data_IF_487993851420
#
_entry.id   IF_487993851420
#
_cell.length_a   1.000
_cell.length_b   1.000
_cell.length_c   1.000
_cell.angle_alpha   90.00
_cell.angle_beta   90.00
_cell.angle_gamma   90.00
#
_symmetry.space_group_name_H-M   'P 1'
#
loop_
_entity.id
_entity.type
_entity.pdbx_description
1 polymer ?
#
# COMPACT_ATOMS: atom_id res chain seq x y z
N UNK A 1 7.20 7.96 25.20
CA UNK A 1 8.69 7.63 24.30
C UNK A 1 9.74 6.19 24.90
N UNK A 2 9.58 5.46 24.14
CA UNK A 2 10.05 4.37 24.71
C UNK A 2 11.62 4.38 25.05
N UNK A 3 12.08 5.29 24.86
CA UNK A 3 13.61 5.69 25.58
C UNK A 3 13.72 5.61 26.95
N UNK A 4 12.83 6.85 27.35
CA UNK A 4 12.51 7.17 28.61
C UNK A 4 11.94 5.58 29.42
N UNK A 5 11.46 5.02 28.92
CA UNK A 5 10.68 3.59 29.16
C UNK A 5 11.78 2.60 29.44
N UNK A 6 13.01 2.73 28.58
CA UNK A 6 13.73 1.84 28.64
C UNK A 6 14.72 2.15 29.74
N UNK A 7 15.18 3.21 29.84
CA UNK A 7 15.50 3.92 30.92
C UNK A 7 15.66 3.85 32.08
N UNK A 8 14.05 3.78 32.61
CA UNK A 8 13.87 3.53 33.51
C UNK A 8 13.69 1.98 33.90
N UNK A 9 13.31 1.19 33.30
CA UNK A 9 13.17 -0.56 33.63
C UNK A 9 15.01 -1.20 32.96
N UNK A 10 15.91 -0.78 32.24
CA UNK A 10 16.81 -1.72 32.31
C UNK A 10 18.18 -0.74 32.64
N UNK A 11 19.18 -2.16 33.40
CA UNK A 11 20.13 -1.30 34.07
C UNK A 11 21.27 -1.57 33.02
N UNK A 12 22.00 -0.08 32.28
CA UNK A 12 22.84 -0.14 31.48
C UNK A 12 22.73 -1.27 30.11
N UNK A 13 21.89 -0.78 29.54
CA UNK A 13 21.33 -1.39 28.35
C UNK A 13 22.40 -0.56 27.13
N UNK A 14 23.20 -1.79 26.85
CA UNK A 14 23.72 -2.13 25.00
C UNK A 14 22.29 -1.29 24.01
N UNK A 15 22.69 0.01 23.62
CA UNK A 15 22.34 0.29 22.25
C UNK A 15 23.10 -0.29 20.99
N UNK A 16 21.99 -1.37 20.92
CA UNK A 16 22.21 -2.05 19.55
C UNK A 16 21.58 -1.69 17.98
N UNK A 17 22.55 -0.41 17.19
CA UNK A 17 21.27 -0.54 15.91
C UNK A 17 21.69 -0.88 14.72
N UNK A 18 20.89 -1.69 14.79
CA UNK A 18 20.80 -2.89 13.64
C UNK A 18 20.33 -2.05 12.39
N UNK A 19 21.33 -1.15 11.42
CA UNK A 19 21.09 -0.94 10.34
C UNK A 19 20.00 0.60 10.18
N UNK A 20 19.60 1.20 9.26
CA UNK A 20 18.41 2.03 9.01
C UNK A 20 17.05 0.65 8.94
N UNK A 21 16.11 0.59 9.05
CA UNK A 21 15.17 -0.34 8.91
C UNK A 21 14.21 0.32 7.75
N UNK A 22 14.61 1.62 7.42
CA UNK A 22 14.05 2.32 6.18
C UNK A 22 14.72 1.04 5.27
N UNK A 23 13.95 0.54 4.31
CA UNK A 23 14.11 -0.45 2.77
C UNK A 23 14.30 0.79 2.07
N UNK A 24 15.22 0.91 1.38
CA UNK A 24 15.72 1.93 0.63
C UNK A 24 14.54 2.27 -0.39
N UNK A 25 13.85 3.17 -0.08
CA UNK A 25 12.93 4.12 -0.55
C UNK A 25 13.20 4.58 -2.50
N UNK A 26 14.80 4.49 -2.48
CA UNK A 26 14.68 4.99 -3.93
C UNK A 26 15.03 3.42 -5.03
N UNK A 27 14.40 2.09 -4.06
CA UNK A 27 14.31 1.01 -4.94
C UNK A 27 12.93 0.91 -5.83
N UNK A 28 12.10 1.69 -4.58
CA UNK A 28 10.47 1.43 -4.89
C UNK A 28 10.22 2.24 -5.77
N UNK A 29 9.14 2.11 -7.02
CA UNK A 29 9.12 2.92 -7.71
C UNK A 29 8.01 3.44 -7.47
N UNK A 30 7.60 4.80 -7.17
CA UNK A 30 6.39 5.52 -6.59
C UNK A 30 5.60 5.99 -7.08
N UNK A 31 4.26 5.83 -7.90
CA UNK A 31 3.82 6.50 -8.35
C UNK A 31 2.23 6.74 -7.82
N UNK A 32 1.33 8.25 -8.34
CA UNK A 32 0.87 8.49 -7.53
C UNK A 32 -0.35 8.81 -8.92
N UNK A 33 -1.65 8.50 -8.37
CA UNK A 33 -3.05 8.67 -9.53
C UNK A 33 -3.92 9.46 -8.43
N UNK A 34 -4.58 10.62 -9.38
CA UNK A 34 -5.44 11.35 -8.89
C UNK A 34 -6.66 10.80 -9.21
N UNK A 35 -7.57 10.65 -8.24
CA UNK A 35 -8.79 10.34 -8.98
C UNK A 35 -10.33 10.88 -7.80
N UNK A 36 -11.27 10.48 -8.58
CA UNK A 36 -12.66 10.77 -8.10
C UNK A 36 -12.63 9.91 -7.54
N UNK A 37 -13.51 10.17 -6.36
CA UNK A 37 -14.11 9.46 -5.20
C UNK A 37 -14.79 7.86 -5.68
N UNK A 38 -15.83 8.20 -6.47
CA UNK A 38 -16.83 7.81 -7.06
C UNK A 38 -16.01 6.75 -8.20
N UNK A 39 -15.20 7.13 -9.08
CA UNK A 39 -14.66 6.06 -10.03
C UNK A 39 -12.82 5.40 -9.44
N UNK A 40 -13.04 5.78 -7.82
CA UNK A 40 -12.10 4.78 -7.19
C UNK A 40 -11.74 3.41 -7.18
N UNK A 41 -13.16 2.76 -7.17
CA UNK A 41 -12.67 1.46 -7.49
C UNK A 41 -12.62 1.22 -8.78
N UNK A 42 -13.30 1.40 -9.84
CA UNK A 42 -13.05 1.03 -11.92
C UNK A 42 -11.38 1.33 -11.55
N UNK A 43 -11.03 2.58 -11.09
CA UNK A 43 -9.60 2.60 -11.86
C UNK A 43 -8.44 1.92 -10.67
N UNK A 44 -8.99 1.03 -9.60
CA UNK A 44 -8.64 0.09 -8.66
C UNK A 44 -8.30 -1.51 -9.77
N UNK A 45 -9.93 -1.56 -10.27
CA UNK A 45 -9.51 -2.88 -11.25
C UNK A 45 -8.75 -2.19 -12.61
N UNK A 46 -8.30 -1.31 -13.17
CA UNK A 46 -7.90 -0.77 -14.32
C UNK A 46 -6.47 -1.42 -13.99
N UNK A 47 -5.88 -0.76 -12.69
CA UNK A 47 -4.59 -0.67 -12.07
C UNK A 47 -4.18 -2.53 -11.92
N UNK A 48 -5.24 -3.55 -11.64
CA UNK A 48 -5.01 -4.45 -11.89
C UNK A 48 -4.81 -5.44 -13.17
N UNK A 49 -5.35 -4.81 -14.28
CA UNK A 49 -5.07 -5.42 -15.81
C UNK A 49 -3.51 -4.86 -15.99
N UNK A 50 -2.85 -3.86 -15.40
CA UNK A 50 -1.89 -3.21 -15.34
C UNK A 50 -0.91 -4.30 -14.97
N UNK A 51 -1.38 -4.59 -13.41
CA UNK A 51 0.13 -5.14 -12.85
C UNK A 51 0.11 -6.48 -13.13
N UNK A 52 0.78 -7.41 -13.36
CA UNK A 52 1.25 -8.79 -13.07
C UNK A 52 1.19 -9.45 -11.56
N UNK A 53 1.42 -9.96 -11.23
CA UNK A 53 1.88 -10.70 -9.62
C UNK A 53 1.12 -10.43 -8.74
N UNK A 54 1.55 -10.34 -8.02
CA UNK A 54 0.65 -10.16 -5.96
C UNK A 54 0.84 -8.93 -6.18
N UNK A 55 -0.29 -8.97 -5.24
CA UNK A 55 -1.35 -7.30 -4.97
C UNK A 55 -1.66 -7.23 -3.68
N UNK A 56 -0.68 -6.08 -2.69
CA UNK A 56 -1.33 -5.33 -1.17
C UNK A 56 -2.03 -4.31 -1.63
N UNK A 57 -3.42 -4.51 -1.29
CA UNK A 57 -4.55 -2.99 -1.70
C UNK A 57 -4.60 -2.76 0.26
N UNK A 58 -3.96 -1.62 0.21
CA UNK A 58 -4.48 -0.75 1.85
C UNK A 58 -5.43 0.00 1.73
N UNK A 59 -6.74 -0.11 2.72
CA UNK A 59 -7.52 0.31 3.05
C UNK A 59 -7.92 0.93 4.02
N UNK A 60 -8.35 1.90 4.79
CA UNK A 60 -8.84 2.64 5.84
C UNK A 60 -9.38 1.56 7.15
N UNK A 61 -10.23 0.86 6.95
CA UNK A 61 -10.97 0.25 7.84
C UNK A 61 -11.54 -1.50 7.51
N UNK A 62 -11.36 -1.91 8.55
CA UNK A 62 -11.49 -3.46 8.42
C UNK A 62 -12.96 -3.75 7.44
N UNK A 63 -14.13 -3.10 7.25
CA UNK A 63 -15.42 -2.99 7.08
C UNK A 63 -14.93 -2.81 5.27
N UNK A 64 -14.33 -1.93 5.08
CA UNK A 64 -13.82 -1.58 3.55
C UNK A 64 -13.20 -2.98 2.97
N UNK A 65 -12.40 -3.45 3.65
CA UNK A 65 -11.59 -4.39 4.00
C UNK A 65 -12.37 -5.36 3.14
N UNK A 66 -12.85 -6.36 4.03
CA UNK A 66 -14.45 -6.88 3.51
C UNK A 66 -15.37 -6.60 2.50
N UNK A 67 -15.74 -5.14 2.54
CA UNK A 67 -16.61 -5.05 1.45
C UNK A 67 -16.00 -5.13 -0.04
N UNK A 68 -14.90 -4.43 -0.20
CA UNK A 68 -14.42 -4.71 -1.11
C UNK A 68 -13.52 -5.98 -1.82
N UNK A 69 -13.05 -6.85 -0.65
CA UNK A 69 -12.98 -7.98 -1.19
C UNK A 69 -14.17 -9.02 -1.66
N UNK A 70 -15.17 -8.81 -1.04
CA UNK A 70 -16.69 -9.32 -1.43
C UNK A 70 -17.14 -8.93 -2.93
N UNK A 71 -16.98 -7.58 -3.00
CA UNK A 71 -16.91 -7.24 -4.31
C UNK A 71 -15.85 -7.80 -5.95
N UNK A 72 -14.65 -7.63 -5.32
CA UNK A 72 -13.45 -8.65 -5.87
C UNK A 72 -13.97 -9.87 -6.61
N UNK A 73 -14.64 -10.56 -5.22
CA UNK A 73 -14.84 -11.96 -5.88
C UNK A 73 -16.10 -12.41 -6.93
N UNK A 74 -17.08 -11.38 -6.30
CA UNK A 74 -18.48 -11.06 -7.54
C UNK A 74 -17.98 -10.64 -8.99
N UNK A 75 -16.71 -10.05 -9.01
CA UNK A 75 -16.56 -9.92 -10.63
C UNK A 75 -14.83 -10.91 -10.49
N UNK A 76 -14.66 -11.93 -10.05
CA UNK A 76 -13.79 -12.89 -10.03
C UNK A 76 -12.65 -12.81 -10.32
N UNK A 77 -12.53 -12.07 -9.08
CA UNK A 77 -11.21 -11.40 -8.94
C UNK A 77 -10.58 -12.54 -7.80
N UNK A 78 -9.46 -12.81 -7.45
CA UNK A 78 -8.86 -13.75 -6.39
C UNK A 78 -8.40 -13.34 -5.82
N UNK A 79 -8.94 -12.82 -4.69
CA UNK A 79 -8.57 -11.64 -3.37
C UNK A 79 -9.32 -12.60 -2.09
N UNK A 80 -8.43 -11.94 -1.08
CA UNK A 80 -8.82 -11.82 0.55
C UNK A 80 -8.38 -10.91 1.23
N UNK A 81 -9.32 -10.56 2.12
CA UNK A 81 -8.59 -9.65 3.17
C UNK A 81 -7.95 -10.01 4.49
N UNK A 82 -7.31 -9.22 4.58
CA UNK A 82 -6.89 -9.20 6.07
C UNK A 82 -6.44 -8.13 6.63
N UNK A 83 -7.27 -7.80 8.30
CA UNK A 83 -7.63 -7.27 9.55
C UNK A 83 -7.62 -7.88 10.61
N UNK A 84 -7.70 -6.63 11.68
CA UNK A 84 -7.82 -7.35 13.13
C UNK A 84 -8.37 -8.16 13.58
N UNK A 85 -10.14 -8.32 12.95
CA UNK A 85 -11.34 -9.15 13.38
C UNK A 85 -10.61 -10.62 12.66
N UNK A 86 -9.78 -11.19 12.15
CA UNK A 86 -9.92 -12.14 11.44
C UNK A 86 -8.99 -13.34 12.67
N UNK A 87 -9.89 -13.92 12.97
CA UNK A 87 -8.88 -15.49 13.83
C UNK A 87 -7.88 -15.45 13.33
N UNK A 88 -6.60 -15.85 14.55
CA UNK A 88 -5.42 -16.02 14.15
C UNK A 88 -5.23 -17.30 12.88
N UNK A 89 -6.16 -18.50 12.90
CA UNK A 89 -5.86 -19.44 11.94
C UNK A 89 -6.65 -19.28 10.86
N UNK A 90 -7.65 -18.57 10.57
CA UNK A 90 -7.42 -17.54 9.46
C UNK A 90 -6.96 -16.58 8.81
N UNK A 91 -5.66 -16.08 9.38
CA UNK A 91 -4.87 -15.08 8.83
C UNK A 91 -4.16 -15.82 8.52
N UNK A 92 -3.63 -16.68 9.19
CA UNK A 92 -3.03 -18.12 8.77
C UNK A 92 -3.11 -18.25 7.03
N UNK A 93 -4.10 -19.04 6.93
CA UNK A 93 -4.64 -19.52 5.61
C UNK A 93 -4.84 -18.26 4.83
N UNK A 94 -5.01 -17.36 4.76
CA UNK A 94 -4.79 -16.20 4.20
C UNK A 94 -3.76 -15.99 3.44
N UNK A 95 -2.50 -15.59 4.50
CA UNK A 95 -1.20 -15.74 3.88
C UNK A 95 -0.44 -16.73 3.41
N UNK A 96 -0.85 -17.97 3.93
CA UNK A 96 -0.56 -19.22 3.11
C UNK A 96 -0.92 -19.25 1.85
N UNK A 97 -2.20 -18.70 1.47
CA UNK A 97 -2.84 -18.60 0.17
C UNK A 97 -2.38 -17.94 -1.19
N UNK A 98 -2.05 -16.85 -0.29
CA UNK A 98 -1.09 -15.87 -0.93
C UNK A 98 0.30 -16.01 -0.94
N UNK A 99 1.05 -16.19 -0.19
CA UNK A 99 2.37 -17.13 -0.12
C UNK A 99 2.07 -18.28 -1.65
N UNK A 100 1.07 -18.88 -2.15
CA UNK A 100 1.06 -20.19 -3.13
C UNK A 100 0.77 -19.17 -4.41
N UNK A 101 0.12 -18.33 -4.58
CA UNK A 101 0.14 -17.65 -5.57
C UNK A 101 -1.85 -17.57 -5.83
N UNK A 102 -2.37 -18.73 -4.78
CA UNK A 102 -3.53 -18.79 -4.83
C UNK A 102 -4.70 -17.81 -4.67
N UNK A 103 -4.36 -16.54 -4.00
CA UNK A 103 -4.63 -15.53 -4.13
C UNK A 103 -3.50 -14.40 -4.42
N UNK A 104 -4.28 -13.82 -5.23
CA UNK A 104 -3.34 -12.34 -6.01
C UNK A 104 -3.08 -11.36 -5.22
N UNK A 105 -4.53 -11.28 -4.81
CA UNK A 105 -5.00 -9.63 -4.00
C UNK A 105 -4.85 -10.00 -2.81
N UNK A 106 -3.97 -8.69 -1.98
CA UNK A 106 -4.36 -9.26 -0.51
C UNK A 106 -5.29 -7.78 -0.21
N UNK A 107 -6.46 -7.51 0.20
CA UNK A 107 -6.80 -6.46 0.86
C UNK A 107 -6.66 -6.14 2.25
N UNK A 108 -5.80 -5.10 3.00
CA UNK A 108 -5.57 -5.39 4.45
C UNK A 108 -5.63 -3.86 4.96
N UNK A 109 -5.59 -3.50 6.25
CA UNK A 109 -4.99 -2.40 7.22
C UNK A 109 -4.18 -2.33 7.48
N UNK A 110 -3.68 -1.25 7.85
CA UNK A 110 -2.45 -0.88 8.54
C UNK A 110 -2.08 -1.64 10.03
N UNK A 111 -3.25 -2.13 10.99
CA UNK A 111 -3.32 -2.69 11.95
C UNK A 111 -2.56 -4.70 12.05
N UNK A 112 -3.40 -4.72 10.93
CA UNK A 112 -2.97 -6.12 10.11
C UNK A 112 -1.99 -6.45 9.68
N UNK A 113 -1.36 -5.65 8.66
CA UNK A 113 -0.06 -5.79 7.85
C UNK A 113 1.08 -5.71 8.78
N UNK A 114 1.01 -5.17 9.76
CA UNK A 114 2.03 -4.71 10.65
C UNK A 114 2.22 -5.90 11.20
N UNK A 115 3.91 -6.55 11.60
CA UNK A 115 4.22 -7.93 11.97
C UNK A 115 3.72 -9.10 10.90
N UNK A 116 3.21 -9.17 10.29
CA UNK A 116 3.64 -9.93 9.26
C UNK A 116 4.63 -9.96 7.87
N UNK A 117 4.72 -11.64 8.24
CA UNK A 117 5.55 -11.90 7.62
C UNK A 117 5.07 -12.05 6.23
N UNK A 118 4.71 -11.12 5.54
CA UNK A 118 4.56 -11.52 3.89
C UNK A 118 4.92 -11.48 2.96
N UNK A 119 5.19 -12.37 2.47
CA UNK A 119 6.64 -12.30 1.12
C UNK A 119 6.64 -11.55 0.18
N UNK A 120 7.38 -11.76 -0.76
CA UNK A 120 7.90 -10.54 -1.75
C UNK A 120 6.37 -9.82 -1.99
N UNK A 121 5.68 -9.12 -2.36
CA UNK A 121 5.07 -8.51 -2.79
C UNK A 121 5.39 -7.67 -4.06
N UNK A 122 5.10 -7.73 -5.06
CA UNK A 122 5.39 -7.01 -6.08
C UNK A 122 4.95 -5.36 -6.49
N UNK A 123 3.63 -5.22 -6.02
CA UNK A 123 3.08 -4.03 -6.12
C UNK A 123 2.42 -3.70 -4.26
N UNK A 124 2.32 -2.59 -4.05
CA UNK A 124 1.45 -2.03 -3.33
C UNK A 124 0.51 -1.19 -3.91
N UNK A 125 -1.01 -1.35 -3.30
CA UNK A 125 -1.78 0.26 -3.80
C UNK A 125 -2.25 0.70 -2.25
N UNK A 126 -1.72 1.66 -2.21
CA UNK A 126 -2.57 2.44 -1.28
C UNK A 126 -4.18 3.12 -1.83
N UNK A 127 -4.58 2.37 -1.87
CA UNK A 127 -6.25 3.17 -2.26
C UNK A 127 -6.89 3.66 -1.35
N UNK A 128 -6.57 3.75 0.56
CA UNK A 128 -6.84 5.04 0.84
C UNK A 128 -5.45 5.60 1.58
N UNK A 129 -5.26 6.25 2.04
CA UNK A 129 -4.23 6.69 2.84
C UNK A 129 -3.88 6.55 4.00
N UNK A 130 -2.63 6.40 4.46
CA UNK A 130 -3.07 5.77 6.01
C UNK A 130 -3.18 7.29 6.84
N UNK A 131 -3.31 6.76 8.58
CA UNK A 131 -3.92 7.92 9.37
C UNK A 131 -2.88 8.72 9.58
N UNK A 132 -1.51 8.08 9.67
CA UNK A 132 -0.64 8.54 10.10
C UNK A 132 0.43 8.63 8.92
N UNK A 133 1.78 9.57 8.47
CA UNK A 133 2.41 9.35 7.72
C UNK A 133 3.49 8.64 7.55
N UNK A 134 4.19 8.43 8.87
CA UNK A 134 5.11 7.12 8.82
C UNK A 134 4.45 5.72 8.50
N UNK A 135 3.22 5.16 8.55
CA UNK A 135 2.40 3.90 7.92
C UNK A 135 2.90 4.28 7.03
N UNK A 136 2.74 5.12 5.83
CA UNK A 136 2.80 5.08 4.31
C UNK A 136 4.29 4.87 4.04
N UNK A 137 5.86 4.81 4.67
CA UNK A 137 6.72 4.12 4.79
C UNK A 137 6.70 2.71 4.73
N UNK A 138 5.99 2.23 6.25
CA UNK A 138 6.09 0.56 6.83
C UNK A 138 5.12 -0.04 5.33
N UNK A 139 4.14 0.62 4.74
CA UNK A 139 3.29 0.07 3.35
C UNK A 139 3.93 -0.24 2.37
N UNK A 140 4.74 0.67 1.83
CA UNK A 140 5.46 0.76 0.95
C UNK A 140 6.61 -0.58 1.09
N UNK A 141 7.61 -0.05 1.77
CA UNK A 141 8.48 -1.35 2.38
C UNK A 141 7.91 -2.38 2.59
N UNK A 142 6.31 -2.96 2.45
CA UNK A 142 5.95 -4.10 1.84
C UNK A 142 6.73 -4.81 0.30
N UNK A 143 6.46 -3.93 -0.23
CA UNK A 143 7.52 -4.42 -1.42
C UNK A 143 9.18 -3.85 -1.57
N UNK A 144 9.85 -4.59 -2.69
CA UNK A 144 11.42 -4.12 -2.99
C UNK A 144 12.01 -4.28 -1.72
N UNK A 145 12.19 -5.81 -1.01
CA UNK A 145 12.68 -6.96 -0.40
C UNK A 145 13.90 -7.51 -0.59
N UNK A 146 14.63 -7.71 -0.36
CA UNK A 146 15.94 -8.81 -0.97
C UNK A 146 16.44 -8.74 -1.88
N UNK A 147 16.63 -7.20 -2.57
CA UNK A 147 16.94 -7.00 -3.75
C UNK A 147 16.09 -6.71 -5.08
N UNK A 148 14.94 -6.89 -4.58
CA UNK A 148 14.52 -7.05 -5.93
C UNK A 148 13.18 -5.50 -6.32
N UNK A 149 12.75 -5.21 -7.37
CA UNK A 149 12.12 -4.26 -7.55
C UNK A 149 10.74 -4.50 -7.36
N UNK A 150 10.19 -3.09 -6.50
CA UNK A 150 8.83 -3.23 -6.47
C UNK A 150 8.36 -1.85 -6.56
N UNK A 151 6.83 -2.09 -7.13
CA UNK A 151 6.11 -0.56 -7.03
C UNK A 151 5.20 -0.12 -6.36
N UNK A 152 4.95 0.49 -5.89
CA UNK A 152 3.74 1.47 -5.00
C UNK A 152 2.80 2.55 -5.68
N UNK A 153 1.72 1.91 -6.19
CA UNK A 153 0.77 3.19 -6.22
C UNK A 153 -0.07 3.57 -5.20
N UNK A 154 -0.09 5.40 -5.53
CA UNK A 154 -1.23 5.86 -4.57
C UNK A 154 -2.52 6.70 -4.74
N UNK A 155 -3.42 6.61 -4.42
CA UNK A 155 -4.64 7.01 -4.96
C UNK A 155 -4.60 7.89 -4.33
N UNK A 156 -5.27 9.09 -4.83
CA UNK A 156 -4.94 11.22 -4.45
C UNK A 156 -6.79 11.37 -4.31
N UNK A 157 -7.44 11.98 -3.67
CA UNK A 157 -8.74 12.22 -4.04
C UNK A 157 -8.29 13.84 -3.76
N UNK A 158 -9.55 14.31 -3.97
CA UNK A 158 -9.22 16.08 -2.97
C UNK A 158 -9.16 16.03 -1.51
N UNK A 159 -10.13 14.87 -0.77
CA UNK A 159 -9.70 15.30 0.62
C UNK A 159 -8.40 15.02 1.05
N UNK A 160 -7.32 13.63 0.43
CA UNK A 160 -6.40 13.83 0.64
C UNK A 160 -4.96 14.98 0.99
N UNK A 161 -5.55 15.48 0.48
CA UNK A 161 -4.49 17.07 0.47
C UNK A 161 -3.78 17.16 1.65
N UNK A 162 -4.15 17.14 2.49
CA UNK A 162 -3.30 17.52 4.07
C UNK A 162 -2.27 16.16 4.31
N UNK A 163 -2.95 15.49 4.23
CA UNK A 163 -2.19 14.08 4.67
C UNK A 163 -1.11 13.94 3.35
N UNK A 164 -1.91 14.05 2.25
CA UNK A 164 -0.07 13.81 1.45
C UNK A 164 0.63 14.72 1.44
N UNK A 165 0.54 16.00 1.63
CA UNK A 165 1.63 16.83 2.04
C UNK A 165 2.29 16.26 2.81
N UNK A 166 1.67 16.30 4.59
CA UNK A 166 2.67 15.63 5.31
C UNK A 166 3.80 14.21 4.58
N UNK A 167 2.97 13.23 4.33
CA UNK A 167 3.80 12.03 3.55
C UNK A 167 4.26 12.94 2.65
N UNK A 168 4.47 13.85 1.90
CA UNK A 168 5.42 14.08 0.55
C UNK A 168 6.73 14.67 1.73
N UNK A 169 6.52 16.02 2.55
CA UNK A 169 7.16 16.03 3.40
C UNK A 169 8.41 15.50 4.04
N UNK A 170 8.21 13.87 4.32
CA UNK A 170 8.86 13.04 5.12
C UNK A 170 9.10 12.13 4.04
N UNK A 171 8.76 11.94 3.00
CA UNK A 171 9.35 10.95 1.95
C UNK A 171 10.88 11.97 0.96
N UNK A 172 10.64 13.45 0.78
CA UNK A 172 11.35 14.10 0.38
C UNK A 172 11.27 15.66 1.06
N UNK A 173 11.98 15.96 2.31
CA UNK A 173 11.86 17.34 3.09
C UNK A 173 12.36 18.18 1.80
N UNK A 174 12.89 18.06 0.87
CA UNK A 174 12.97 19.01 -0.03
C UNK A 174 11.61 19.32 -1.36
N UNK A 175 10.90 18.19 -0.89
CA UNK A 175 10.02 18.54 -2.29
C UNK A 175 8.88 19.78 -2.02
N UNK A 176 9.00 20.65 -3.15
CA UNK A 176 8.13 21.31 -2.75
C UNK A 176 6.71 21.81 -3.92
N UNK A 177 6.97 20.32 -4.51
CA UNK A 177 5.26 20.00 -5.25
C UNK A 177 4.47 20.11 -4.39
N UNK A 178 3.57 21.37 -4.40
CA UNK A 178 2.19 21.52 -4.06
C UNK A 178 1.37 20.24 -4.50
N UNK A 179 0.27 19.83 -3.98
CA UNK A 179 -0.75 19.12 -4.37
C UNK A 179 -1.87 19.93 -5.07
N UNK A 180 -1.58 19.80 -6.55
CA UNK A 180 -2.74 20.57 -7.56
C UNK A 180 -3.21 19.76 -7.95
N UNK A 181 -4.74 19.89 -7.88
CA UNK A 181 -5.35 18.69 -8.80
C UNK A 181 -5.88 18.94 -9.71
N UNK A 182 -5.44 19.98 -10.74
CA UNK A 182 -5.91 20.51 -11.94
C UNK A 182 -5.25 19.85 -13.04
N UNK A 183 -3.57 19.33 -12.73
CA UNK A 183 -3.58 18.49 -13.71
C UNK A 183 -3.81 17.24 -14.28
N UNK A 184 -4.71 17.36 -14.92
CA UNK A 184 -5.10 16.24 -15.67
C UNK A 184 -3.80 15.39 -16.68
N UNK A 185 -4.11 14.18 -15.66
CA UNK A 185 -3.40 12.78 -16.68
C UNK A 185 -3.60 13.13 -18.37
N UNK A 186 -2.84 13.77 -19.28
CA UNK A 186 -3.33 13.32 -20.56
C UNK A 186 -2.87 11.77 -21.08
N UNK A 187 -4.12 11.17 -20.62
CA UNK A 187 -4.03 9.74 -21.54
C UNK A 187 -4.16 9.70 -23.02
N UNK A 188 -3.28 9.52 -23.65
CA UNK A 188 -3.20 9.75 -25.05
C UNK A 188 -3.71 8.65 -25.28
N UNK A 189 -5.35 9.09 -26.31
CA UNK A 189 -5.74 7.83 -26.99
C UNK A 189 -5.45 7.43 -28.22
N UNK A 190 -4.32 6.32 -28.15
CA UNK A 190 -4.07 5.83 -28.93
C UNK A 190 -5.48 4.54 -29.62
N UNK A 191 -6.98 5.28 -29.65
CA UNK A 191 -7.13 4.33 -30.26
C UNK A 191 -7.25 4.78 -31.97
N UNK A 192 -7.12 3.70 -32.19
CA UNK A 192 -6.64 2.80 -33.83
C UNK A 192 -7.36 3.55 -34.78
N UNK A 193 -6.65 3.99 -36.08
CA UNK A 193 -6.87 4.19 -37.26
C UNK A 193 -7.20 2.44 -37.36
N UNK A 194 -8.51 2.13 -37.91
CA UNK A 194 -9.14 1.19 -38.67
C UNK A 194 -8.36 1.50 -40.53
N UNK A 195 -7.71 0.50 -41.08
CA UNK A 195 -7.34 0.26 -42.34
C UNK A 195 -8.15 -0.31 -42.82
N UNK A 196 -9.08 0.01 -44.13
CA UNK A 196 -9.75 -0.40 -45.00
C UNK A 196 -8.85 -1.40 -45.87
#
# INVERSE_FOLDING_TARGET
DILKISERYLTKPTRISAGSTTVPIAKIKQETLRVYKENKYNELIDQFLLRKGSILVFVKTKRNADRMVKRLKEEDHSADAIHGDLRQSKRDRVIKAFRKGTKRILVATDVAARGLDIPLIQHVINYDLPQVPEDYIHRIGRTARAGSEGSALTFLTRDDKLMWNSISKLIDPNNKEEFNHNKKTQRKNKRGKKFY
#
